data_IF_274856348730
#
_entry.id   IF_274856348730
#
_cell.length_a   1.000
_cell.length_b   1.000
_cell.length_c   1.000
_cell.angle_alpha   90.00
_cell.angle_beta   90.00
_cell.angle_gamma   90.00
#
_symmetry.space_group_name_H-M   'P 1'
#
loop_
_entity.id
_entity.type
_entity.pdbx_description
1 polymer ?
#
# COMPACT_ATOMS: atom_id res chain seq x y z
N UNK A 1 10.88 38.80 -7.49
CA UNK A 1 11.11 38.04 -6.78
C UNK A 1 10.11 37.78 -6.21
N UNK A 2 8.69 37.94 -5.79
CA UNK A 2 7.33 36.96 -5.25
C UNK A 2 6.58 36.35 -6.18
N UNK A 3 6.88 36.33 -7.25
CA UNK A 3 5.40 35.54 -8.28
C UNK A 3 5.79 33.78 -8.43
N UNK A 4 7.43 33.38 -8.03
CA UNK A 4 7.50 31.75 -7.96
C UNK A 4 6.66 31.27 -6.84
N UNK A 5 6.66 32.17 -5.56
CA UNK A 5 6.57 31.30 -4.64
C UNK A 5 4.05 30.54 -5.03
N UNK A 6 3.93 31.21 -5.43
CA UNK A 6 2.13 30.95 -5.18
C UNK A 6 2.42 30.17 -6.31
N UNK A 7 2.73 29.81 -7.34
CA UNK A 7 2.39 28.48 -8.19
C UNK A 7 3.17 27.09 -7.48
N UNK A 8 4.38 27.43 -6.87
CA UNK A 8 4.95 26.07 -6.08
C UNK A 8 4.20 25.54 -4.75
N UNK A 9 3.60 26.72 -4.42
CA UNK A 9 2.34 26.01 -3.36
C UNK A 9 1.48 25.47 -3.76
N UNK A 10 0.57 25.36 -5.07
CA UNK A 10 -0.43 24.99 -5.44
C UNK A 10 0.22 23.62 -5.52
N UNK A 11 1.05 23.15 -6.75
CA UNK A 11 1.55 22.15 -6.79
C UNK A 11 2.34 21.10 -5.29
N UNK A 12 2.52 21.93 -4.38
CA UNK A 12 3.11 20.74 -3.04
C UNK A 12 1.69 20.89 -2.69
N UNK A 13 0.25 21.77 -2.48
CA UNK A 13 -1.14 21.47 -1.39
C UNK A 13 -1.43 19.84 -2.18
N UNK A 14 -1.78 20.18 -3.89
CA UNK A 14 -2.06 18.78 -4.44
C UNK A 14 -1.26 17.50 -4.40
N UNK A 15 0.13 17.87 -4.21
CA UNK A 15 0.63 16.33 -4.29
C UNK A 15 0.14 16.07 -2.57
N UNK A 16 0.62 16.87 -1.88
CA UNK A 16 0.15 16.46 -0.30
C UNK A 16 -0.90 15.52 -0.03
N UNK A 17 -2.39 16.24 -0.57
CA UNK A 17 -3.59 16.20 -1.14
C UNK A 17 -3.84 14.87 -1.66
N UNK A 18 -3.00 14.11 -2.59
CA UNK A 18 -2.47 13.02 -3.52
C UNK A 18 -2.24 11.85 -2.69
N UNK A 19 -0.78 12.37 -1.99
CA UNK A 19 -0.57 11.27 -1.56
C UNK A 19 -0.45 10.83 0.06
N UNK A 20 -0.99 11.73 0.88
CA UNK A 20 -1.61 11.53 1.93
C UNK A 20 -2.88 10.31 2.50
N UNK A 21 -3.47 10.08 1.42
CA UNK A 21 -4.19 9.52 1.45
C UNK A 21 -3.75 7.65 0.98
N UNK A 22 -2.83 7.94 0.05
CA UNK A 22 -2.32 6.40 -0.28
C UNK A 22 -1.52 6.14 1.18
N UNK A 23 -0.86 7.40 1.05
CA UNK A 23 0.47 6.84 2.31
C UNK A 23 -0.31 6.15 3.84
N UNK A 24 -1.45 6.51 3.85
CA UNK A 24 -2.65 6.63 5.29
C UNK A 24 -2.75 5.47 5.55
N UNK A 25 -3.35 5.03 4.08
CA UNK A 25 -4.25 3.73 3.86
C UNK A 25 -3.49 2.64 3.57
N UNK A 26 -2.46 2.95 2.93
CA UNK A 26 -1.14 1.22 3.20
C UNK A 26 -0.54 0.98 4.30
N UNK A 27 -0.43 1.97 5.16
CA UNK A 27 -0.03 1.97 6.21
C UNK A 27 -0.81 1.15 7.41
N UNK A 28 -2.05 2.12 7.69
CA UNK A 28 -3.31 1.36 7.80
C UNK A 28 -3.16 -0.58 7.87
N UNK A 29 -3.48 -0.58 6.39
CA UNK A 29 -3.51 -2.15 6.23
C UNK A 29 -2.36 -3.07 6.50
N UNK A 30 -1.10 -2.36 6.22
CA UNK A 30 -0.10 -3.01 6.64
C UNK A 30 0.15 -3.65 7.99
N UNK A 31 -0.38 -2.21 9.23
CA UNK A 31 -0.53 -2.40 10.66
C UNK A 31 -1.58 -3.48 10.81
N UNK A 32 -2.78 -3.26 10.23
CA UNK A 32 -3.55 -3.97 10.54
C UNK A 32 -3.45 -5.65 10.78
N UNK A 33 -2.42 -5.99 9.45
CA UNK A 33 -2.22 -7.05 9.29
C UNK A 33 -1.09 -7.80 9.64
N UNK A 34 -0.24 -6.84 10.88
CA UNK A 34 0.69 -7.49 11.17
C UNK A 34 2.03 -7.38 10.33
N UNK A 35 2.08 -6.94 9.19
CA UNK A 35 3.11 -7.21 8.40
C UNK A 35 4.34 -6.05 7.85
N UNK A 36 5.15 -6.28 9.73
CA UNK A 36 5.91 -5.70 9.91
C UNK A 36 7.19 -5.05 8.71
N UNK A 37 7.21 -6.38 8.06
CA UNK A 37 8.33 -5.90 7.12
C UNK A 37 7.96 -4.72 6.03
N UNK A 38 6.80 -4.91 5.53
CA UNK A 38 5.44 -4.00 4.83
C UNK A 38 5.90 -3.02 5.37
N UNK A 39 5.17 -2.56 6.29
CA UNK A 39 5.27 -1.40 7.33
C UNK A 39 6.30 -0.76 6.81
N UNK A 40 8.00 -1.01 6.98
CA UNK A 40 8.97 -0.46 7.13
C UNK A 40 9.16 0.03 5.85
N UNK A 41 8.89 -0.85 4.72
CA UNK A 41 9.37 -0.70 3.28
C UNK A 41 8.44 0.21 2.97
N UNK A 42 7.21 0.54 3.08
CA UNK A 42 6.53 1.25 2.60
C UNK A 42 6.59 2.80 3.67
N UNK A 43 7.19 3.01 5.18
CA UNK A 43 7.41 4.26 5.64
C UNK A 43 8.79 4.56 4.90
N UNK A 44 9.76 3.57 4.58
CA UNK A 44 11.17 4.28 3.90
C UNK A 44 11.18 4.64 2.65
N UNK A 45 10.21 3.74 1.76
CA UNK A 45 10.46 4.54 0.40
C UNK A 45 9.00 5.20 0.11
N UNK A 46 9.68 7.04 -0.42
CA UNK A 46 8.69 7.45 -0.96
C UNK A 46 8.43 7.42 -2.17
N UNK A 47 7.41 6.66 -2.48
CA UNK A 47 7.19 6.51 -4.23
C UNK A 47 6.00 6.91 -4.43
N UNK A 48 5.50 8.36 -4.03
CA UNK A 48 4.56 8.97 -4.07
C UNK A 48 2.84 8.31 -4.38
N UNK A 49 3.00 7.41 -3.76
CA UNK A 49 1.13 6.56 -3.54
C UNK A 49 2.20 5.15 -4.61
N UNK A 50 2.76 4.94 -5.52
CA UNK A 50 2.71 3.90 -6.12
C UNK A 50 3.32 2.60 -5.57
N UNK A 51 4.12 2.76 -4.62
CA UNK A 51 4.28 1.32 -3.75
C UNK A 51 2.91 0.95 -3.00
N UNK A 52 2.46 2.02 -2.74
CA UNK A 52 1.35 1.56 -1.61
C UNK A 52 0.38 0.82 -2.38
N UNK A 53 -0.01 1.38 -3.46
CA UNK A 53 -1.22 0.80 -4.50
C UNK A 53 -1.00 -0.87 -4.90
N UNK A 54 0.50 -0.64 -5.29
CA UNK A 54 1.45 -1.98 -5.27
C UNK A 54 0.72 -3.56 -4.27
N UNK A 55 1.17 -2.60 -3.01
CA UNK A 55 1.06 -3.37 -2.34
C UNK A 55 -0.38 -3.76 -1.66
N UNK A 56 -1.55 -2.78 -2.01
CA UNK A 56 -2.72 -3.66 -1.97
C UNK A 56 -2.98 -4.43 -2.80
N UNK A 57 -2.83 -4.60 -3.99
CA UNK A 57 -3.00 -5.02 -4.79
C UNK A 57 -2.64 -6.74 -5.42
N UNK A 58 -1.09 -6.44 -4.60
CA UNK A 58 -0.60 -7.61 -4.88
C UNK A 58 -0.34 -8.42 -3.94
N UNK A 59 -0.33 -7.97 -2.46
CA UNK A 59 0.41 -8.40 -0.69
C UNK A 59 -1.63 -8.74 -0.34
N UNK A 60 -2.27 -7.67 -0.46
CA UNK A 60 -3.98 -8.12 -0.51
C UNK A 60 -4.05 -9.61 -0.33
N UNK A 61 -4.69 -9.59 -1.64
CA UNK A 61 -4.57 -11.17 -2.35
C UNK A 61 -3.99 -12.31 -1.68
N UNK A 62 -2.62 -12.38 -1.15
CA UNK A 62 -1.69 -13.43 -0.76
C UNK A 62 -2.30 -14.51 0.02
N UNK A 63 -3.26 -13.94 1.22
CA UNK A 63 -3.30 -14.91 1.85
C UNK A 63 -3.98 -16.32 1.93
N UNK A 64 -4.99 -16.11 0.19
CA UNK A 64 -5.98 -17.05 -0.33
C UNK A 64 -4.84 -18.59 -0.63
N UNK A 65 -3.41 -18.11 -1.35
CA UNK A 65 -2.84 -19.48 -1.03
C UNK A 65 -2.74 -20.36 -0.14
N UNK A 66 -2.33 -19.29 1.13
CA UNK A 66 -2.52 -20.69 2.28
C UNK A 66 -3.22 -21.36 3.02
N UNK A 67 -4.77 -20.28 2.90
CA UNK A 67 -5.89 -20.90 3.05
C UNK A 67 -6.04 -22.21 2.00
N UNK A 68 -5.56 -22.22 0.51
CA UNK A 68 -5.82 -22.86 -0.82
C UNK A 68 -4.56 -24.23 -0.17
N UNK A 69 -3.33 -24.02 -0.33
CA UNK A 69 -2.52 -25.48 0.44
C UNK A 69 -3.24 -25.80 1.99
N UNK A 70 -4.38 -25.31 2.69
CA UNK A 70 -4.51 -26.05 4.01
C UNK A 70 -6.28 -26.62 3.23
N UNK A 71 -6.91 -26.23 2.31
CA UNK A 71 -7.77 -26.80 2.01
C UNK A 71 -7.44 -27.76 0.90
N UNK A 72 -6.81 -27.47 0.51
CA UNK A 72 -6.11 -29.18 -0.67
C UNK A 72 -5.47 -29.90 -0.20
N UNK A 73 -5.18 -30.14 1.44
CA UNK A 73 -4.59 -30.52 2.17
C UNK A 73 -5.93 -31.24 3.24
N UNK A 74 -7.26 -30.81 3.27
CA UNK A 74 -8.31 -31.03 3.93
C UNK A 74 -9.46 -31.71 2.77
N UNK A 75 -9.23 -31.26 1.51
CA UNK A 75 -10.59 -31.56 1.13
C UNK A 75 -9.78 -32.85 -0.24
N UNK A 76 -10.33 -33.77 -0.52
CA UNK A 76 -9.91 -34.80 -1.02
C UNK A 76 -10.07 -34.25 -2.57
N UNK A 77 -9.36 -34.22 -3.74
CA UNK A 77 -9.10 -33.67 -5.10
C UNK A 77 -10.13 -34.22 -5.33
N UNK A 78 -11.19 -33.37 -5.68
CA UNK A 78 -12.79 -33.90 -6.18
C UNK A 78 -12.28 -34.10 -8.14
N UNK A 79 -12.72 -35.50 -8.34
CA UNK A 79 -12.48 -36.18 -9.48
C UNK A 79 -13.38 -35.09 -10.48
#
# INVERSE_FOLDING_TARGET
MYQLTNQNLIIILITIFWILPWKGYSLWIASKRNEKWWFIILLVVNTFGILEIFYIFYIAKKKLSDIQQVLHGILPKKK
#
